data_IF_013880038009
#
_entry.id   IF_013880038009
#
_cell.length_a   1.000
_cell.length_b   1.000
_cell.length_c   1.000
_cell.angle_alpha   90.00
_cell.angle_beta   90.00
_cell.angle_gamma   90.00
#
_symmetry.space_group_name_H-M   'P 1'
#
loop_
_entity.id
_entity.type
_entity.pdbx_description
1 polymer ?
#
# COMPACT_ATOMS: atom_id res chain seq x y z
N UNK A 1 -8.26 3.76 7.95
CA UNK A 1 -7.93 4.44 8.94
C UNK A 1 -6.42 4.65 9.06
N UNK A 2 -5.44 5.73 8.25
CA UNK A 2 -3.83 6.16 8.41
C UNK A 2 -4.05 5.82 9.61
N UNK A 3 -3.14 5.08 10.54
CA UNK A 3 -2.93 5.19 11.40
C UNK A 3 -1.29 5.70 11.29
N UNK A 4 -1.30 6.82 11.45
CA UNK A 4 -0.06 7.32 11.11
C UNK A 4 0.59 7.09 13.05
N UNK A 5 1.93 6.69 13.30
CA UNK A 5 2.34 6.56 14.43
C UNK A 5 2.85 7.90 14.90
N UNK A 6 2.20 8.27 15.81
CA UNK A 6 2.81 9.41 16.52
C UNK A 6 3.82 9.51 16.36
N UNK A 7 5.37 10.57 16.37
CA UNK A 7 6.45 10.32 16.47
C UNK A 7 6.75 9.95 17.77
N UNK A 8 7.35 8.95 17.76
CA UNK A 8 8.73 8.09 18.58
C UNK A 8 9.73 9.37 18.66
N UNK A 9 9.84 10.18 18.97
CA UNK A 9 11.23 11.29 18.96
C UNK A 9 12.39 10.29 18.69
N UNK A 10 12.74 9.84 17.70
CA UNK A 10 14.02 8.95 17.61
C UNK A 10 13.90 9.05 15.87
N UNK A 11 14.69 10.92 15.65
CA UNK A 11 15.01 10.79 13.65
C UNK A 11 15.75 9.61 14.00
N UNK A 12 15.39 9.02 13.06
CA UNK A 12 16.12 7.51 12.40
C UNK A 12 17.63 8.29 11.51
N UNK A 13 18.52 8.56 12.33
CA UNK A 13 19.75 8.41 11.85
C UNK A 13 20.41 8.40 10.20
N UNK A 14 19.39 8.91 9.50
CA UNK A 14 19.84 8.65 7.97
C UNK A 14 21.55 8.84 8.03
N UNK A 15 22.01 7.26 7.40
CA UNK A 15 23.67 6.96 7.51
C UNK A 15 23.98 8.31 6.68
N UNK A 16 25.09 9.10 6.76
CA UNK A 16 25.73 10.24 6.25
C UNK A 16 26.07 9.81 5.30
N UNK A 17 25.58 9.92 3.53
CA UNK A 17 26.01 9.17 2.68
C UNK A 17 24.79 8.87 1.75
N UNK A 18 23.43 9.42 2.21
CA UNK A 18 22.41 9.08 1.08
C UNK A 18 22.03 10.23 0.39
N UNK A 19 22.71 11.55 0.10
CA UNK A 19 22.99 12.45 -0.68
C UNK A 19 22.25 12.10 -2.09
N UNK A 20 21.21 12.54 -2.63
CA UNK A 20 20.88 12.84 -4.07
C UNK A 20 20.99 12.10 -4.89
N UNK A 21 20.23 11.39 -4.82
CA UNK A 21 20.30 9.80 -5.60
C UNK A 21 19.28 8.77 -5.65
N UNK A 22 18.11 8.70 -4.79
CA UNK A 22 17.12 7.62 -4.92
C UNK A 22 16.75 7.20 -6.40
N UNK A 23 17.64 6.90 -7.08
CA UNK A 23 17.01 5.96 -8.26
C UNK A 23 17.45 4.40 -7.54
N UNK A 24 16.47 4.13 -6.76
CA UNK A 24 16.45 2.69 -5.78
C UNK A 24 15.54 2.34 -6.86
N UNK A 25 15.97 1.56 -8.30
CA UNK A 25 15.60 0.59 -8.81
C UNK A 25 15.76 -1.32 -7.62
N UNK A 26 14.88 -0.58 -6.17
CA UNK A 26 15.05 -1.49 -5.55
C UNK A 26 13.78 -2.69 -6.03
N UNK A 27 14.38 -3.52 -6.96
CA UNK A 27 13.48 -5.36 -7.37
C UNK A 27 13.55 -5.22 -5.89
N UNK A 28 12.66 -6.45 -5.45
CA UNK A 28 12.39 -6.73 -3.95
C UNK A 28 13.00 -8.44 -4.55
N UNK A 29 13.51 -8.26 -3.53
CA UNK A 29 14.70 -9.58 -3.58
C UNK A 29 14.18 -10.15 -1.90
N UNK A 30 14.62 -11.61 -1.46
CA UNK A 30 14.50 -12.31 -0.32
C UNK A 30 15.36 -11.43 1.15
N UNK A 31 15.61 -10.32 0.34
CA UNK A 31 16.73 -9.58 1.38
C UNK A 31 16.07 -8.23 1.59
N UNK A 32 14.98 -7.51 0.51
CA UNK A 32 14.51 -6.21 0.46
C UNK A 32 13.03 -6.33 -0.04
N UNK A 33 12.52 -6.53 1.01
CA UNK A 33 10.82 -7.07 0.75
C UNK A 33 10.24 -5.64 0.85
N UNK A 34 10.78 -4.66 -0.31
CA UNK A 34 10.43 -3.11 -0.85
C UNK A 34 10.31 -2.26 0.42
N UNK A 35 11.69 -2.53 1.29
CA UNK A 35 11.45 -1.97 2.71
C UNK A 35 10.70 -2.27 3.57
N UNK A 36 10.56 -3.20 3.82
CA UNK A 36 9.78 -4.24 4.71
C UNK A 36 10.25 -3.36 6.13
N UNK A 37 9.39 -2.87 7.02
CA UNK A 37 9.63 -2.51 8.15
C UNK A 37 8.89 -3.60 9.29
N UNK A 38 9.87 -4.27 9.74
CA UNK A 38 9.49 -5.50 10.83
C UNK A 38 8.52 -5.20 12.03
N UNK A 39 9.31 -3.59 12.49
CA UNK A 39 9.21 -2.94 13.60
C UNK A 39 7.49 -2.91 13.47
N UNK A 40 7.03 -2.75 12.61
CA UNK A 40 5.73 -1.96 12.48
C UNK A 40 4.64 -3.35 12.67
N UNK A 41 5.20 -4.97 12.55
CA UNK A 41 4.52 -6.39 12.25
C UNK A 41 3.59 -6.04 13.40
N UNK A 42 4.00 -5.43 14.32
CA UNK A 42 2.86 -6.00 16.07
C UNK A 42 2.11 -5.18 15.97
N UNK A 43 1.80 -3.72 15.15
CA UNK A 43 0.74 -3.14 14.72
C UNK A 43 -0.39 -3.43 13.70
N UNK A 44 0.52 -3.62 12.73
CA UNK A 44 0.06 -4.52 11.25
C UNK A 44 -0.69 -5.80 11.58
N UNK A 45 -1.01 -6.37 12.82
CA UNK A 45 -0.77 -7.92 13.52
C UNK A 45 -2.51 -7.24 13.94
N UNK A 46 -2.21 -6.04 14.90
CA UNK A 46 -3.60 -5.66 15.48
C UNK A 46 -4.26 -4.87 14.31
N UNK A 47 -4.53 -4.05 13.66
CA UNK A 47 -4.81 -3.23 12.39
C UNK A 47 -5.55 -4.35 11.47
N UNK A 48 -5.00 -5.91 11.14
CA UNK A 48 -5.68 -6.72 10.63
C UNK A 48 -7.10 -7.61 11.25
N UNK A 49 -7.07 -7.39 12.26
CA UNK A 49 -8.29 -7.63 13.58
C UNK A 49 -9.12 -6.36 13.46
N UNK A 50 -8.74 -5.00 13.40
CA UNK A 50 -9.42 -4.13 13.68
C UNK A 50 -9.82 -3.88 12.12
N UNK A 51 -9.63 -4.05 11.17
CA UNK A 51 -10.22 -3.60 9.72
C UNK A 51 -11.69 -3.00 10.12
N UNK A 52 -11.77 -2.06 9.24
CA UNK A 52 -13.31 -0.91 9.00
C UNK A 52 -14.13 -2.24 8.30
N UNK A 53 -15.11 -1.55 7.86
CA UNK A 53 -16.57 -2.59 7.50
C UNK A 53 -16.40 -2.33 5.71
N UNK A 54 -15.80 -1.42 5.71
CA UNK A 54 -15.47 -0.90 3.76
C UNK A 54 -14.26 -1.79 3.52
N UNK A 55 -12.88 -1.43 4.45
CA UNK A 55 -11.96 -2.72 4.37
C UNK A 55 -12.39 -3.79 4.06
N UNK A 56 -12.68 -4.55 5.13
CA UNK A 56 -13.02 -5.70 4.91
C UNK A 56 -14.23 -6.32 3.92
N UNK A 57 -15.09 -5.51 3.45
CA UNK A 57 -16.27 -6.14 2.18
C UNK A 57 -14.91 -5.79 1.12
N UNK A 58 -14.22 -4.70 0.78
CA UNK A 58 -13.18 -4.90 -0.54
C UNK A 58 -12.31 -6.13 -0.54
N UNK A 59 -11.65 -6.57 1.10
CA UNK A 59 -11.18 -7.40 1.13
C UNK A 59 -11.56 -8.90 0.84
N UNK A 60 -12.91 -9.05 1.32
CA UNK A 60 -13.59 -10.40 0.98
C UNK A 60 -13.86 -10.15 -0.93
N UNK A 61 -14.39 -9.32 -1.09
CA UNK A 61 -14.84 -9.39 -2.34
C UNK A 61 -14.27 -8.82 -3.23
N UNK A 62 -13.08 -8.50 -3.32
CA UNK A 62 -12.37 -8.23 -4.60
C UNK A 62 -11.24 -8.21 -4.37
N UNK A 63 -9.76 -8.21 -3.11
CA UNK A 63 -8.71 -8.85 -3.21
C UNK A 63 -8.19 -9.79 -2.82
N UNK A 64 -9.08 -11.14 -1.57
CA UNK A 64 -8.91 -12.07 -1.46
C UNK A 64 -8.56 -13.02 -2.61
N UNK A 65 -7.45 -14.02 -2.35
CA UNK A 65 -7.65 -15.17 -2.99
C UNK A 65 -6.93 -15.12 -4.49
N UNK A 66 -6.50 -13.93 -4.68
CA UNK A 66 -6.10 -13.39 -6.38
C UNK A 66 -6.91 -13.08 -7.16
N UNK A 67 -8.40 -12.93 -6.94
CA UNK A 67 -9.68 -12.08 -7.30
C UNK A 67 -9.31 -10.99 -8.47
N UNK A 68 -8.23 -10.82 -7.65
CA UNK A 68 -8.29 -9.24 -8.84
C UNK A 68 -7.22 -9.41 -9.87
N UNK A 69 -7.40 -10.35 -11.22
CA UNK A 69 -6.63 -10.77 -12.57
C UNK A 69 -5.54 -11.36 -11.76
N UNK A 70 -5.50 -12.61 -11.09
CA UNK A 70 -4.21 -13.40 -10.35
C UNK A 70 -3.51 -12.56 -9.66
N UNK A 71 -3.75 -11.40 -9.04
CA UNK A 71 -2.79 -10.69 -8.17
C UNK A 71 -3.07 -10.88 -6.85
N UNK A 72 -1.61 -11.39 -6.08
CA UNK A 72 -1.77 -10.96 -4.68
C UNK A 72 -1.90 -10.35 -4.05
N UNK A 73 -3.08 -9.50 -3.38
CA UNK A 73 -2.60 -8.70 -2.16
C UNK A 73 -2.55 -9.08 -0.63
N UNK A 74 -1.87 -8.19 0.01
CA UNK A 74 -1.61 -8.54 0.77
C UNK A 74 -2.03 -7.06 1.49
N UNK A 75 -3.17 -7.43 2.91
CA UNK A 75 -3.73 -6.05 3.89
C UNK A 75 -2.36 -6.19 4.93
N UNK A 76 -3.23 -4.82 5.66
CA UNK A 76 -2.23 -4.08 6.50
C UNK A 76 -0.66 -4.77 6.46
N UNK A 77 0.02 -3.94 5.28
CA UNK A 77 1.60 -4.43 4.82
C UNK A 77 2.26 -2.99 5.16
N UNK A 78 3.29 -3.62 6.48
CA UNK A 78 4.67 -2.65 6.91
C UNK A 78 5.06 -2.31 5.37
N UNK A 79 5.15 -1.18 4.75
CA UNK A 79 6.14 -0.22 3.96
C UNK A 79 6.66 0.96 4.47
N UNK A 80 8.10 0.72 4.78
CA UNK A 80 8.70 2.07 4.98
C UNK A 80 8.57 2.52 6.39
N UNK A 81 8.04 3.65 6.37
CA UNK A 81 7.42 4.02 7.75
C UNK A 81 6.29 4.10 8.42
N UNK A 82 5.72 3.43 7.19
CA UNK A 82 3.88 3.38 7.56
C UNK A 82 3.44 1.51 7.23
N UNK A 83 2.24 1.98 7.30
CA UNK A 83 1.51 0.75 7.12
C UNK A 83 0.06 0.86 6.02
N UNK A 84 0.13 0.09 5.21
CA UNK A 84 -0.72 0.11 3.94
C UNK A 84 -1.80 -0.80 3.76
N UNK A 85 -3.15 -0.38 3.67
CA UNK A 85 -4.36 -1.08 4.06
C UNK A 85 -4.09 -2.33 3.23
N UNK A 86 -4.16 -2.69 1.67
CA UNK A 86 -3.90 -3.65 0.86
C UNK A 86 -2.17 -2.51 -0.30
N UNK A 87 -1.54 -3.82 0.15
CA UNK A 87 -0.70 -4.02 -1.44
C UNK A 87 -0.59 -5.28 -2.18
N UNK A 88 -0.63 -4.82 -3.56
CA UNK A 88 0.66 -5.76 -4.12
C UNK A 88 2.14 -5.86 -4.67
N UNK A 89 2.77 -6.60 -4.33
CA UNK A 89 4.26 -6.21 -4.32
C UNK A 89 4.42 -6.06 -5.98
N UNK A 90 4.11 -7.04 -6.90
CA UNK A 90 4.44 -7.47 -8.37
C UNK A 90 4.28 -6.22 -8.99
N UNK A 91 3.02 -5.06 -8.79
CA UNK A 91 2.42 -4.09 -9.20
C UNK A 91 2.86 -2.98 -8.55
N UNK A 92 3.64 -3.30 -7.33
CA UNK A 92 4.38 -1.74 -7.06
C UNK A 92 2.58 -1.05 -6.41
N UNK A 93 1.57 -1.96 -6.39
CA UNK A 93 0.40 -1.28 -5.90
C UNK A 93 -0.04 -0.66 -4.93
N UNK A 94 -0.68 0.56 -4.12
CA UNK A 94 -0.77 0.50 -2.28
C UNK A 94 -2.56 1.12 -2.97
N UNK A 95 -3.28 0.18 -2.59
CA UNK A 95 -4.60 0.86 -2.11
C UNK A 95 -4.90 0.73 -0.92
N UNK A 96 -5.82 2.35 -0.14
CA UNK A 96 -6.25 2.71 0.68
C UNK A 96 -7.44 3.21 0.75
N UNK A 97 -8.50 2.69 2.06
CA UNK A 97 -9.52 3.04 2.11
C UNK A 97 -9.84 4.04 3.14
N UNK A 98 -10.48 5.15 2.72
CA UNK A 98 -10.19 6.64 3.75
C UNK A 98 -11.67 6.22 3.85
N UNK A 99 -11.32 6.27 5.88
CA UNK A 99 -12.92 6.96 6.13
C UNK A 99 -13.11 8.30 6.27
N UNK A 100 -14.14 8.65 6.74
CA UNK A 100 -14.81 10.54 6.19
C UNK A 100 -14.45 10.96 7.93
N UNK A 101 -13.29 10.69 8.42
CA UNK A 101 -12.68 11.65 9.33
C UNK A 101 -12.27 12.55 9.04
N UNK A 102 -13.32 13.30 10.06
CA UNK A 102 -13.42 15.03 10.11
C UNK A 102 -11.82 15.22 9.68
N UNK A 103 -11.22 15.59 8.62
CA UNK A 103 -9.70 16.15 8.23
C UNK A 103 -9.05 16.96 8.94
N UNK A 104 -8.80 17.00 9.91
CA UNK A 104 -7.98 17.97 10.61
C UNK A 104 -6.64 18.50 9.56
N UNK A 105 -6.34 19.93 9.72
CA UNK A 105 -4.97 19.57 8.69
C UNK A 105 -3.65 19.10 8.86
N UNK A 106 -3.34 18.55 10.31
CA UNK A 106 -2.37 18.39 10.43
C UNK A 106 -2.38 16.56 9.52
N UNK A 107 -3.83 16.34 9.50
CA UNK A 107 -3.77 14.59 8.95
C UNK A 107 -3.66 14.48 7.56
N UNK A 108 -3.99 16.20 7.25
CA UNK A 108 -4.09 15.64 5.31
C UNK A 108 -2.49 16.02 4.96
N UNK A 109 -1.72 16.92 6.00
CA UNK A 109 0.20 16.83 5.58
C UNK A 109 0.72 15.59 5.87
N UNK A 110 0.12 14.52 7.12
CA UNK A 110 1.02 13.66 7.21
C UNK A 110 0.56 12.40 6.15
N UNK A 111 -0.70 12.68 5.48
CA UNK A 111 -1.17 11.62 4.42
C UNK A 111 -0.74 12.25 3.17
N UNK A 112 0.18 13.51 2.92
CA UNK A 112 0.65 13.71 1.34
C UNK A 112 2.03 13.07 1.81
N UNK A 113 2.14 13.52 3.00
CA UNK A 113 4.05 12.96 3.34
C UNK A 113 3.84 11.40 2.81
N UNK A 114 2.98 10.27 3.55
CA UNK A 114 2.97 9.03 3.18
C UNK A 114 2.36 8.92 1.67
N UNK A 115 1.75 9.30 0.74
CA UNK A 115 1.86 9.39 -0.44
C UNK A 115 3.08 9.50 -1.26
N UNK A 116 3.69 10.16 -1.02
CA UNK A 116 5.07 11.41 -1.79
C UNK A 116 5.56 10.25 -1.26
N UNK A 117 5.91 9.62 0.17
CA UNK A 117 7.23 8.91 0.12
C UNK A 117 6.93 7.33 -0.35
N UNK A 118 5.83 6.84 -0.65
CA UNK A 118 5.54 5.70 -1.39
C UNK A 118 5.52 5.49 -2.89
N UNK A 119 5.18 6.70 -3.39
CA UNK A 119 5.52 7.27 -4.69
C UNK A 119 6.81 7.05 -5.37
N UNK A 120 7.60 8.02 -4.39
CA UNK A 120 9.36 7.81 -4.38
C UNK A 120 9.97 6.72 -4.31
N UNK A 121 8.74 5.78 -3.90
CA UNK A 121 9.41 4.61 -3.58
C UNK A 121 9.24 3.80 -4.78
N UNK A 122 8.14 4.21 -6.09
CA UNK A 122 8.28 3.41 -6.95
C UNK A 122 6.71 2.86 -7.18
N UNK A 123 5.70 2.89 -6.09
CA UNK A 123 4.27 2.85 -5.60
C UNK A 123 3.67 3.73 -6.28
N UNK A 124 2.12 2.88 -6.91
CA UNK A 124 1.08 3.71 -7.35
C UNK A 124 0.57 3.52 -5.84
N UNK A 125 -0.47 4.54 -5.39
CA UNK A 125 -1.06 4.96 -4.36
C UNK A 125 -2.63 4.86 -4.81
N UNK A 126 -3.38 4.72 -4.51
CA UNK A 126 -5.11 4.37 -4.70
C UNK A 126 -5.74 4.66 -3.69
N UNK A 127 -6.50 5.48 -3.50
CA UNK A 127 -7.38 5.93 -2.42
C UNK A 127 -9.14 5.62 -3.00
N UNK A 128 -9.66 5.08 -1.94
CA UNK A 128 -11.29 4.86 -2.00
C UNK A 128 -12.04 5.42 -0.89
N UNK A 129 -12.81 6.08 -1.24
CA UNK A 129 -13.69 6.16 0.52
C UNK A 129 -14.39 5.04 0.90
N UNK A 130 -14.72 4.87 2.21
CA UNK A 130 -15.82 3.98 2.98
C UNK A 130 -17.02 4.21 2.21
N UNK A 131 -17.42 5.37 1.78
CA UNK A 131 -18.38 5.28 0.94
C UNK A 131 -18.45 4.17 -0.47
N UNK A 132 -17.66 4.67 -1.24
CA UNK A 132 -17.23 4.22 -2.40
C UNK A 132 -17.33 2.65 -2.13
N UNK A 133 -16.80 2.37 -1.47
CA UNK A 133 -16.38 0.93 -1.37
C UNK A 133 -17.97 0.08 -1.27
N UNK A 134 -18.51 0.54 0.21
CA UNK A 134 -19.90 0.12 0.63
C UNK A 134 -20.93 0.56 -0.40
N UNK A 135 -21.16 1.78 -0.76
CA UNK A 135 -22.41 1.74 -1.90
C UNK A 135 -21.63 1.25 -3.30
N UNK A 136 -20.97 1.15 -3.85
CA UNK A 136 -20.67 0.77 -5.72
C UNK A 136 -19.53 0.45 -5.53
N UNK A 137 -19.14 -0.88 -4.97
CA UNK A 137 -18.20 -1.68 -5.28
C UNK A 137 -17.99 -2.35 -6.79
N UNK A 138 -18.65 -2.46 -7.58
CA UNK A 138 -18.32 -2.48 -8.76
C UNK A 138 -17.71 -1.71 -9.26
N UNK A 139 -17.87 -0.40 -9.23
CA UNK A 139 -17.08 0.34 -9.68
C UNK A 139 -16.03 0.92 -8.89
N UNK A 140 -15.65 0.76 -7.57
CA UNK A 140 -14.37 0.07 -7.32
C UNK A 140 -13.27 -1.00 -8.07
N UNK A 141 -14.06 -1.95 -8.13
CA UNK A 141 -13.48 -3.19 -8.87
C UNK A 141 -12.71 -2.75 -9.86
N UNK A 142 -13.53 -2.21 -11.00
CA UNK A 142 -13.39 -1.63 -12.34
C UNK A 142 -12.09 -0.49 -12.06
N UNK A 143 -12.26 0.20 -11.16
CA UNK A 143 -11.25 1.10 -11.18
C UNK A 143 -9.80 0.52 -10.85
N UNK A 144 -9.72 -0.51 -9.88
CA UNK A 144 -8.72 -1.37 -9.38
C UNK A 144 -8.35 -1.69 -10.80
N UNK A 145 -8.94 -2.72 -11.79
CA UNK A 145 -8.66 -3.09 -12.85
C UNK A 145 -7.87 -2.06 -13.75
N UNK A 146 -8.63 -1.49 -14.43
CA UNK A 146 -8.12 0.11 -15.18
C UNK A 146 -6.12 -0.03 -14.43
N UNK A 147 -6.31 0.41 -13.25
CA UNK A 147 -4.95 0.64 -12.41
C UNK A 147 -4.15 -0.34 -12.85
N UNK A 148 -4.81 -1.32 -12.43
CA UNK A 148 -3.52 -2.57 -13.29
C UNK A 148 -3.72 -2.78 -14.39
N UNK A 149 -4.04 -2.83 -14.86
CA UNK A 149 -3.69 -2.78 -16.50
C UNK A 149 -2.76 -1.73 -17.08
N UNK A 150 -3.04 -0.13 -16.28
CA UNK A 150 -1.93 0.91 -16.56
C UNK A 150 -0.38 0.24 -15.81
N UNK A 151 -0.49 -0.47 -14.59
CA UNK A 151 1.00 -0.80 -13.89
C UNK A 151 1.65 -1.96 -14.95
N UNK A 152 0.71 -2.66 -15.53
CA UNK A 152 1.31 -4.04 -16.23
C UNK A 152 1.91 -3.51 -17.63
N UNK A 153 1.57 -2.29 -18.31
CA UNK A 153 1.76 -1.67 -19.48
C UNK A 153 3.43 -0.85 -19.08
N UNK A 154 3.28 -0.54 -17.99
CA UNK A 154 4.76 0.30 -17.43
C UNK A 154 5.73 -0.38 -16.63
N UNK A 155 4.75 -1.80 -16.00
CA UNK A 155 6.23 -3.02 -15.29
C UNK A 155 6.42 -3.75 -16.22
N UNK A 156 7.83 -3.89 -16.76
CA UNK A 156 7.69 -5.26 -17.55
C UNK A 156 7.70 -6.20 -16.92
N UNK A 157 6.63 -7.05 -17.21
CA UNK A 157 6.78 -8.08 -16.38
C UNK A 157 7.83 -9.21 -16.83
N UNK A 158 8.04 -9.80 -15.26
CA UNK A 158 9.23 -10.77 -15.67
C UNK A 158 7.95 -12.40 -16.02
N UNK A 159 7.81 -13.15 -17.05
CA UNK A 159 7.06 -13.89 -17.12
C UNK A 159 7.05 -14.57 -15.88
N UNK A 160 5.93 -15.14 -15.23
CA UNK A 160 6.58 -16.56 -14.17
C UNK A 160 6.91 -17.93 -14.99
N UNK A 161 8.45 -17.89 -14.59
CA UNK A 161 8.69 -19.26 -15.18
C UNK A 161 7.80 -20.22 -14.84
N UNK A 162 7.05 -20.93 -15.64
CA UNK A 162 6.50 -22.14 -15.21
C UNK A 162 7.52 -23.21 -14.80
N UNK A 163 7.23 -23.40 -13.74
CA UNK A 163 7.91 -24.92 -13.46
C UNK A 163 7.43 -26.05 -14.31
N UNK A 164 7.88 -26.64 -14.45
CA UNK A 164 7.43 -28.06 -14.98
C UNK A 164 8.24 -29.05 -13.90
#
# INVERSE_FOLDING_TARGET
>A
MVVTIGAVQSTPLIPAGWGMGWKIHMKANSKNHYAYNSKLQPLANKLRKEMTKAEACLWKYALRAAQMKGYQFRRQRPVLQYIADFMCKELKLVIEVDGLTHQCEETAVKDKQKTNALERAGFKVVRFTDEAVLTNMNAVIESIKCVIEEREKTTPSTPASGGQ
#
